data_IF_048558297054
#
_entry.id   IF_048558297054
#
_cell.length_a   1.000
_cell.length_b   1.000
_cell.length_c   1.000
_cell.angle_alpha   90.00
_cell.angle_beta   90.00
_cell.angle_gamma   90.00
#
_symmetry.space_group_name_H-M   'P 1'
#
loop_
_entity.id
_entity.type
_entity.pdbx_description
1 polymer ?
#
# COMPACT_ATOMS: atom_id res chain seq x y z
N UNK A 1 -8.15 57.56 -49.57
CA UNK A 1 -6.49 56.86 -49.42
C UNK A 1 -6.63 56.20 -48.31
N UNK A 2 -6.47 54.86 -48.02
CA UNK A 2 -6.44 54.23 -46.87
C UNK A 2 -5.19 54.91 -45.63
N UNK A 3 -5.61 54.73 -44.34
CA UNK A 3 -4.71 53.60 -43.58
C UNK A 3 -5.36 53.63 -42.17
N UNK A 4 -5.34 52.72 -41.04
CA UNK A 4 -4.68 51.86 -40.15
C UNK A 4 -5.43 52.78 -38.83
N UNK A 5 -6.31 52.18 -37.96
CA UNK A 5 -6.06 51.24 -36.95
C UNK A 5 -4.96 51.52 -35.83
N UNK A 6 -5.68 52.18 -34.60
CA UNK A 6 -5.72 51.37 -33.20
C UNK A 6 -6.66 50.99 -32.52
N UNK A 7 -6.96 49.90 -32.30
CA UNK A 7 -7.99 49.17 -31.09
C UNK A 7 -7.11 48.82 -30.21
N UNK A 8 -8.08 49.81 -28.96
CA UNK A 8 -7.44 49.44 -27.55
C UNK A 8 -8.30 48.47 -27.04
N UNK A 9 -7.82 47.02 -26.39
CA UNK A 9 -8.63 46.22 -26.19
C UNK A 9 -8.63 46.30 -24.59
N UNK A 10 -9.30 46.15 -24.00
CA UNK A 10 -9.86 46.09 -22.25
C UNK A 10 -8.56 45.00 -21.60
N UNK A 11 -8.43 45.16 -20.85
CA UNK A 11 -7.45 44.32 -19.60
C UNK A 11 -7.82 43.20 -19.39
N UNK A 12 -6.86 42.36 -19.75
CA UNK A 12 -6.85 40.89 -19.20
C UNK A 12 -7.04 40.97 -17.46
N UNK A 13 -8.60 40.69 -17.06
CA UNK A 13 -7.93 40.23 -15.56
C UNK A 13 -7.77 38.98 -15.67
N UNK A 14 -6.83 38.40 -14.30
CA UNK A 14 -5.69 37.16 -14.16
C UNK A 14 -7.29 36.33 -13.49
N UNK A 15 -7.65 35.15 -14.41
CA UNK A 15 -8.16 34.21 -14.43
C UNK A 15 -7.84 33.15 -13.08
N UNK A 16 -9.08 33.14 -11.78
CA UNK A 16 -8.74 32.45 -11.14
C UNK A 16 -8.48 30.82 -11.26
N UNK A 17 -6.95 30.23 -11.19
CA UNK A 17 -6.67 29.22 -11.39
C UNK A 17 -7.21 28.48 -10.21
N UNK A 18 -8.66 28.20 -9.96
CA UNK A 18 -9.49 27.46 -8.73
C UNK A 18 -10.15 26.14 -9.24
N UNK A 19 -10.66 26.14 -10.21
CA UNK A 19 -12.00 25.19 -10.57
C UNK A 19 -11.45 24.07 -11.79
N UNK A 20 -10.06 23.86 -11.63
CA UNK A 20 -9.75 22.91 -12.54
C UNK A 20 -9.53 21.56 -11.88
N UNK A 21 -9.17 21.73 -10.62
CA UNK A 21 -8.27 20.59 -9.96
C UNK A 21 -10.35 19.33 -9.01
N UNK A 22 -10.92 19.82 -8.74
CA UNK A 22 -11.99 19.51 -8.26
C UNK A 22 -12.76 18.58 -8.96
N UNK A 23 -13.13 18.91 -10.42
CA UNK A 23 -13.79 18.21 -11.51
C UNK A 23 -12.95 16.71 -11.99
N UNK A 24 -11.50 16.62 -11.16
CA UNK A 24 -10.69 15.65 -11.42
C UNK A 24 -10.72 14.35 -10.29
N UNK A 25 -10.95 14.63 -9.28
CA UNK A 25 -11.00 14.11 -8.25
C UNK A 25 -12.23 13.03 -7.49
N UNK A 26 -13.34 13.80 -8.11
CA UNK A 26 -14.81 12.35 -7.87
C UNK A 26 -14.59 11.53 -9.72
N UNK A 27 -13.70 12.40 -10.28
CA UNK A 27 -13.75 11.21 -11.81
C UNK A 27 -12.91 10.15 -11.00
N UNK A 28 -11.90 10.49 -10.53
CA UNK A 28 -10.51 9.51 -10.19
C UNK A 28 -11.33 8.02 -9.61
N UNK A 29 -12.30 8.45 -7.88
CA UNK A 29 -12.60 7.35 -7.43
C UNK A 29 -13.33 6.19 -8.13
N UNK A 30 -14.67 6.78 -9.04
CA UNK A 30 -15.65 6.75 -10.27
C UNK A 30 -14.85 5.73 -10.60
N UNK A 31 -13.63 6.79 -11.39
CA UNK A 31 -13.05 5.39 -12.29
C UNK A 31 -12.15 4.70 -12.08
N UNK A 32 -11.83 4.47 -11.02
CA UNK A 32 -11.03 3.21 -9.93
C UNK A 32 -11.58 1.86 -9.52
N UNK A 33 -13.25 2.71 -9.02
CA UNK A 33 -14.32 1.94 -8.65
C UNK A 33 -14.39 0.83 -10.04
N UNK A 34 -15.09 1.71 -10.96
CA UNK A 34 -15.08 0.93 -12.29
C UNK A 34 -14.40 -0.01 -13.10
N UNK A 35 -12.75 0.18 -13.13
CA UNK A 35 -11.58 -0.49 -13.53
C UNK A 35 -11.74 -1.53 -12.90
N UNK A 36 -11.82 -1.09 -10.98
CA UNK A 36 -12.32 -2.42 -10.22
C UNK A 36 -13.28 -3.72 -10.57
N UNK A 37 -14.19 -3.10 -11.10
CA UNK A 37 -15.51 -4.21 -11.13
C UNK A 37 -15.08 -4.62 -12.30
N UNK A 38 -14.83 -3.94 -13.32
CA UNK A 38 -14.45 -4.73 -15.28
C UNK A 38 -13.18 -5.09 -14.91
N UNK A 39 -12.53 -5.30 -13.57
CA UNK A 39 -11.06 -6.23 -13.30
C UNK A 39 -9.84 -5.65 -14.48
N UNK A 40 -9.60 -4.54 -15.08
CA UNK A 40 -9.07 -3.81 -15.79
C UNK A 40 -7.66 -3.59 -15.33
N UNK A 41 -6.53 -4.32 -15.19
CA UNK A 41 -5.59 -4.22 -14.15
C UNK A 41 -5.02 -2.91 -14.99
N UNK A 42 -4.45 -2.80 -16.51
CA UNK A 42 -3.74 -1.84 -16.90
C UNK A 42 -4.46 -0.47 -16.71
N UNK A 43 -5.88 -0.20 -16.78
CA UNK A 43 -6.41 0.68 -16.37
C UNK A 43 -6.32 1.13 -14.82
N UNK A 44 -6.60 0.87 -14.11
CA UNK A 44 -5.91 0.44 -12.75
C UNK A 44 -4.36 1.16 -12.09
N UNK A 45 -3.75 0.18 -12.90
CA UNK A 45 -1.98 0.73 -13.22
C UNK A 45 -2.07 2.13 -13.23
N UNK A 46 -2.56 2.78 -14.27
CA UNK A 46 -2.72 4.05 -15.20
C UNK A 46 -3.28 4.66 -14.12
N UNK A 47 -4.53 4.32 -13.89
CA UNK A 47 -4.73 5.41 -12.38
C UNK A 47 -3.95 5.84 -11.60
N UNK A 48 -3.35 4.50 -10.79
CA UNK A 48 -2.70 4.62 -9.53
C UNK A 48 -1.62 5.23 -9.82
N UNK A 49 -1.05 5.54 -10.97
CA UNK A 49 0.31 6.48 -11.12
C UNK A 49 0.27 8.01 -10.66
N UNK A 50 -1.04 8.14 -10.48
CA UNK A 50 -1.63 9.63 -10.53
C UNK A 50 -1.79 9.68 -8.92
N UNK A 51 -1.79 8.64 -7.79
CA UNK A 51 -2.10 8.19 -6.64
C UNK A 51 -1.27 9.27 -5.59
N UNK A 52 -0.39 9.51 -5.74
CA UNK A 52 0.49 10.24 -4.81
C UNK A 52 0.21 11.99 -4.95
N UNK A 53 -0.21 11.92 -6.18
CA UNK A 53 -0.91 13.73 -6.02
C UNK A 53 -2.59 14.17 -6.02
N UNK A 54 -3.16 12.73 -5.44
CA UNK A 54 -4.48 13.49 -5.01
C UNK A 54 -4.25 13.62 -3.89
N UNK A 55 -5.18 14.58 -3.07
CA UNK A 55 -5.17 14.75 -1.73
C UNK A 55 -5.94 13.39 -1.21
N UNK A 56 -5.51 13.73 0.32
CA UNK A 56 -5.78 13.11 1.53
C UNK A 56 -6.89 12.29 1.31
N UNK A 57 -8.35 13.20 1.13
CA UNK A 57 -9.49 12.26 0.94
C UNK A 57 -9.84 12.11 -0.08
N UNK A 58 -9.39 12.19 -0.85
CA UNK A 58 -9.23 11.13 -2.10
C UNK A 58 -8.66 10.00 -2.17
N UNK A 59 -7.32 10.05 -1.92
CA UNK A 59 -6.56 9.02 -1.81
C UNK A 59 -7.30 7.91 -0.28
N UNK A 60 -7.91 8.24 0.64
CA UNK A 60 -8.44 7.68 1.89
C UNK A 60 -9.97 6.96 0.42
N UNK A 61 -10.71 7.54 0.32
CA UNK A 61 -11.52 6.65 -0.91
C UNK A 61 -11.25 6.05 -1.73
N UNK A 62 -10.17 5.76 -2.36
CA UNK A 62 -9.53 5.51 -3.51
C UNK A 62 -9.22 3.98 -2.28
N UNK A 63 -8.11 3.89 -1.42
CA UNK A 63 -7.98 3.23 -0.56
C UNK A 63 -9.45 2.26 0.11
N UNK A 64 -10.21 3.03 0.53
CA UNK A 64 -11.45 1.94 0.65
C UNK A 64 -12.00 1.07 -0.58
N UNK A 65 -12.11 1.77 -1.91
CA UNK A 65 -12.50 1.38 -2.98
C UNK A 65 -11.07 -0.45 -3.08
N UNK A 66 -10.36 0.13 -3.32
CA UNK A 66 -9.39 -1.10 -3.41
C UNK A 66 -9.59 -2.38 -1.76
N UNK A 67 -9.90 -2.00 -0.67
CA UNK A 67 -9.98 -2.83 0.35
C UNK A 67 -11.15 -3.97 0.08
N UNK A 68 -12.67 -3.29 -0.66
CA UNK A 68 -13.30 -4.31 -1.09
C UNK A 68 -12.79 -5.38 -2.41
N UNK A 69 -12.06 -4.88 -3.35
CA UNK A 69 -11.75 -5.76 -4.05
C UNK A 69 -11.40 -7.16 -3.90
N UNK A 70 -11.40 -8.40 -4.62
CA UNK A 70 -11.02 -9.37 -4.78
C UNK A 70 -9.54 -9.33 -4.42
N UNK A 71 -8.82 -10.54 -3.25
CA UNK A 71 -7.55 -10.49 -2.93
C UNK A 71 -6.54 -9.96 -4.16
N UNK A 72 -6.56 -10.86 -5.21
CA UNK A 72 -5.31 -10.50 -6.17
C UNK A 72 -5.63 -9.07 -7.05
N UNK A 73 -6.73 -9.00 -7.12
CA UNK A 73 -6.72 -7.27 -7.34
C UNK A 73 -5.94 -6.19 -6.01
N UNK A 74 -6.29 -6.13 -5.18
CA UNK A 74 -6.09 -5.71 -3.89
C UNK A 74 -4.67 -5.53 -3.82
N UNK A 75 -4.03 -7.16 -3.88
CA UNK A 75 -2.62 -6.86 -3.64
C UNK A 75 -1.94 -6.31 -4.44
N UNK A 76 -2.04 -6.70 -6.09
CA UNK A 76 -1.64 -5.76 -6.70
C UNK A 76 -1.77 -4.04 -6.81
N UNK A 77 -2.66 -3.45 -6.19
CA UNK A 77 -3.01 -2.25 -6.41
C UNK A 77 -2.09 -1.94 -5.15
N UNK A 78 -2.49 -2.32 -3.82
CA UNK A 78 -1.86 -1.76 -2.81
C UNK A 78 -0.03 -1.76 -3.01
N UNK A 79 0.50 -3.23 -3.52
CA UNK A 79 1.55 -3.57 -3.97
C UNK A 79 2.11 -2.59 -4.60
N UNK A 80 1.67 -1.85 -5.84
CA UNK A 80 1.83 -0.53 -6.59
C UNK A 80 1.72 0.95 -5.59
N UNK A 81 1.08 0.79 -4.66
CA UNK A 81 1.00 2.09 -3.73
C UNK A 81 2.28 2.22 -2.82
N UNK A 82 2.64 1.16 -2.12
CA UNK A 82 3.50 0.93 -1.26
C UNK A 82 4.82 1.09 -2.11
N UNK A 83 5.02 0.45 -3.29
CA UNK A 83 6.05 0.78 -3.78
C UNK A 83 6.63 2.67 -4.43
N UNK A 84 5.26 2.78 -4.56
CA UNK A 84 5.27 4.61 -4.86
C UNK A 84 5.86 5.54 -3.96
N UNK A 85 5.70 4.71 -2.37
CA UNK A 85 6.16 5.17 -1.31
C UNK A 85 5.34 6.31 -0.81
N UNK A 86 5.40 7.04 0.47
CA UNK A 86 4.42 7.81 0.96
C UNK A 86 4.95 9.02 1.42
N UNK A 87 4.36 10.26 1.26
CA UNK A 87 4.48 11.24 1.79
C UNK A 87 3.82 11.79 3.11
N UNK A 88 3.07 10.93 3.52
CA UNK A 88 1.99 11.43 4.82
C UNK A 88 2.00 10.10 5.75
N UNK A 89 2.50 10.36 6.54
CA UNK A 89 2.87 9.31 7.52
C UNK A 89 0.86 8.79 8.45
N UNK A 90 0.35 9.15 8.38
CA UNK A 90 -0.81 9.44 8.90
C UNK A 90 -1.53 8.63 7.95
N UNK A 91 -1.85 8.47 6.28
CA UNK A 91 -1.92 7.81 5.84
C UNK A 91 -1.69 6.30 5.63
N UNK A 92 -0.26 6.46 5.03
CA UNK A 92 0.59 5.54 5.67
C UNK A 92 0.18 4.33 6.80
N UNK A 93 0.14 5.01 8.14
CA UNK A 93 -0.54 4.10 8.91
C UNK A 93 -1.87 3.73 8.39
N UNK A 94 -2.83 3.91 7.90
CA UNK A 94 -4.04 3.29 7.70
C UNK A 94 -3.93 2.76 6.84
N UNK A 95 -3.22 2.71 6.06
CA UNK A 95 -2.43 1.60 4.89
C UNK A 95 -2.43 0.43 5.20
N UNK A 96 -1.30 0.16 6.58
CA UNK A 96 -1.25 -0.59 6.58
C UNK A 96 -1.99 -1.37 7.53
N UNK A 97 -3.03 -0.43 8.50
CA UNK A 97 -3.50 -1.19 8.89
C UNK A 97 -4.59 -1.97 8.10
N UNK A 98 -5.02 -2.03 7.01
CA UNK A 98 -5.50 -2.54 6.18
C UNK A 98 -4.89 -3.44 5.78
N UNK A 99 -3.43 -3.17 5.28
CA UNK A 99 -2.59 -4.51 5.31
C UNK A 99 -2.89 -5.65 5.47
N UNK A 100 -2.59 -5.42 7.16
CA UNK A 100 -3.00 -6.43 8.41
C UNK A 100 -4.14 -7.06 9.03
N UNK A 101 -5.63 -6.13 8.01
CA UNK A 101 -6.21 -6.27 8.27
C UNK A 101 -6.90 -7.68 7.84
N UNK A 102 -6.03 -7.39 5.87
CA UNK A 102 -6.46 -8.29 5.18
C UNK A 102 -5.09 -9.62 5.12
N UNK A 103 -4.34 -9.27 5.42
CA UNK A 103 -2.89 -10.49 5.82
C UNK A 103 -3.85 -11.50 7.41
N UNK A 104 -4.59 -10.84 8.23
CA UNK A 104 -5.49 -12.30 9.20
C UNK A 104 -5.98 -13.30 8.63
N UNK A 105 -6.89 -12.92 6.76
CA UNK A 105 -7.43 -13.46 6.39
C UNK A 105 -6.27 -14.27 5.23
N UNK A 106 -5.59 -13.43 4.31
CA UNK A 106 -4.64 -13.62 3.37
C UNK A 106 -3.21 -13.38 3.52
N UNK A 107 -2.19 -14.70 3.94
CA UNK A 107 -0.61 -14.11 4.54
C UNK A 107 -0.21 -13.73 4.18
N UNK A 108 -0.31 -13.35 1.96
CA UNK A 108 -0.01 -12.79 1.41
C UNK A 108 0.39 -11.41 1.31
N UNK A 109 -0.25 -10.87 1.94
CA UNK A 109 -0.34 -9.30 2.00
C UNK A 109 0.79 -8.99 3.11
N UNK A 110 1.17 -9.82 4.19
CA UNK A 110 2.27 -9.65 4.93
C UNK A 110 3.54 -9.36 4.00
N UNK A 111 3.72 -9.28 2.96
CA UNK A 111 4.74 -9.32 2.35
C UNK A 111 5.13 -7.70 1.98
N UNK A 112 4.13 -7.23 1.83
CA UNK A 112 3.75 -5.74 1.47
C UNK A 112 4.14 -4.40 2.59
N UNK A 113 3.54 -4.96 4.01
CA UNK A 113 3.30 -4.60 4.61
C UNK A 113 5.00 -4.57 5.80
N UNK A 114 5.92 -5.83 5.43
CA UNK A 114 7.14 -6.08 6.22
C UNK A 114 8.25 -4.88 5.12
N UNK A 115 7.87 -4.72 4.09
CA UNK A 115 8.87 -3.65 3.23
C UNK A 115 8.84 -2.20 3.42
N UNK A 116 7.68 -2.03 4.19
CA UNK A 116 7.41 -0.28 4.58
C UNK A 116 7.26 0.13 6.24
N UNK A 117 7.43 -1.25 6.53
CA UNK A 117 6.90 -1.23 8.25
C UNK A 117 8.35 -0.91 8.79
N UNK A 118 8.32 0.03 9.85
CA UNK A 118 9.30 0.41 10.64
C UNK A 118 9.49 -0.42 11.75
N UNK A 119 10.34 -0.92 13.02
CA UNK A 119 10.75 -1.53 14.41
C UNK A 119 8.86 -1.50 15.03
N UNK A 120 8.36 -0.16 15.19
CA UNK A 120 7.51 -0.37 15.88
C UNK A 120 6.04 -0.54 15.69
N UNK A 121 6.24 -0.62 14.03
CA UNK A 121 5.18 -1.26 13.93
C UNK A 121 4.49 -2.54 13.23
N UNK A 122 6.48 -3.49 13.49
CA UNK A 122 6.73 -5.09 13.21
C UNK A 122 6.17 -5.09 14.99
N UNK A 123 6.52 -4.47 15.94
CA UNK A 123 6.11 -4.72 17.19
C UNK A 123 4.62 -4.56 17.63
N UNK A 124 3.78 -3.99 17.12
CA UNK A 124 2.14 -3.93 16.93
C UNK A 124 1.82 -5.39 16.15
N UNK A 125 2.51 -5.46 15.17
CA UNK A 125 1.79 -6.71 14.31
C UNK A 125 2.56 -7.94 14.85
N UNK A 126 3.33 -8.21 15.77
CA UNK A 126 4.07 -9.15 16.23
C UNK A 126 2.75 -10.36 16.46
N UNK A 127 1.93 -9.99 17.12
CA UNK A 127 0.91 -11.39 17.47
C UNK A 127 0.19 -12.06 16.08
N UNK A 128 0.49 -11.09 15.08
CA UNK A 128 -0.45 -11.61 13.96
C UNK A 128 0.80 -12.54 13.08
N UNK A 129 1.89 -11.97 12.98
CA UNK A 129 3.12 -12.27 12.28
C UNK A 129 3.77 -13.50 13.09
N UNK A 130 3.25 -14.02 14.41
CA UNK A 130 3.44 -15.13 15.23
C UNK A 130 2.61 -15.93 14.86
N UNK A 131 1.10 -15.86 14.41
CA UNK A 131 -0.26 -16.67 14.24
C UNK A 131 0.51 -17.52 12.87
N UNK A 132 0.90 -16.79 11.39
CA UNK A 132 1.42 -16.90 10.25
C UNK A 132 2.32 -17.52 10.50
N UNK A 133 3.58 -17.73 11.82
CA UNK A 133 4.32 -18.95 11.71
C UNK A 133 3.92 -20.10 11.92
N UNK A 134 2.77 -20.02 12.91
CA UNK A 134 2.77 -21.44 14.06
C UNK A 134 1.68 -21.91 12.58
N UNK A 135 1.20 -21.37 11.51
CA UNK A 135 -0.20 -21.80 10.25
C UNK A 135 0.22 -22.27 9.66
N UNK A 136 1.19 -21.41 9.27
CA UNK A 136 1.35 -20.89 7.53
C UNK A 136 2.19 -22.13 7.44
N UNK A 137 2.02 -22.62 5.80
CA UNK A 137 3.01 -23.61 5.19
C UNK A 137 3.83 -23.26 4.08
N UNK A 138 3.27 -21.87 3.49
CA UNK A 138 4.46 -21.42 2.39
C UNK A 138 5.39 -20.70 2.54
N UNK A 139 6.74 -21.42 1.99
CA UNK A 139 8.20 -20.69 3.01
C UNK A 139 8.02 -19.35 2.20
N UNK A 140 7.95 -18.79 1.62
CA UNK A 140 8.04 -17.52 1.03
C UNK A 140 7.62 -16.65 2.02
N UNK A 141 6.43 -16.78 2.49
CA UNK A 141 5.39 -15.97 3.29
C UNK A 141 6.56 -16.26 5.15
N UNK A 142 6.14 -17.56 5.29
CA UNK A 142 7.15 -18.02 6.97
C UNK A 142 8.56 -17.32 6.64
N UNK A 143 9.40 -17.33 5.70
CA UNK A 143 10.96 -16.73 5.39
C UNK A 143 10.39 -15.20 5.69
N UNK A 144 9.77 -14.56 5.30
CA UNK A 144 9.55 -12.93 5.57
C UNK A 144 9.01 -12.47 6.91
N UNK A 145 8.21 -13.76 7.43
CA UNK A 145 7.56 -13.36 8.47
C UNK A 145 8.59 -13.73 9.81
N UNK A 146 9.62 -14.68 9.72
CA UNK A 146 10.38 -15.23 10.74
C UNK A 146 11.45 -13.62 10.16
N UNK A 147 11.91 -12.85 9.54
CA UNK A 147 12.33 -11.92 9.25
C UNK A 147 11.81 -10.83 10.25
N UNK A 148 10.78 -10.34 9.71
CA UNK A 148 9.72 -9.55 10.39
C UNK A 148 9.99 -9.73 12.22
N UNK A 149 9.51 -10.55 12.52
CA UNK A 149 9.86 -10.91 13.97
C UNK A 149 10.89 -11.17 14.53
N UNK A 150 11.82 -11.23 13.74
CA UNK A 150 13.22 -11.32 14.38
C UNK A 150 13.74 -9.68 14.54
N UNK A 151 13.41 -8.99 13.53
CA UNK A 151 13.66 -7.61 13.91
C UNK A 151 13.12 -6.60 14.95
N UNK A 152 11.73 -7.30 15.31
CA UNK A 152 11.40 -6.54 16.42
C UNK A 152 12.03 -6.80 17.95
N UNK A 153 12.79 -7.81 18.00
CA UNK A 153 14.00 -8.12 19.26
C UNK A 153 13.31 -8.48 20.41
N UNK A 154 11.96 -8.99 19.68
CA UNK A 154 10.94 -9.57 21.08
C UNK A 154 10.91 -11.04 21.62
N UNK A 155 11.71 -11.44 22.70
CA UNK A 155 12.03 -12.84 23.26
C UNK A 155 10.93 -13.77 23.60
N UNK A 156 9.54 -12.92 23.63
CA UNK A 156 8.63 -13.26 23.81
C UNK A 156 8.19 -14.86 22.90
N UNK A 157 8.65 -14.09 21.30
CA UNK A 157 8.56 -15.30 19.89
C UNK A 157 9.42 -16.25 20.30
N UNK A 158 10.97 -16.53 21.32
CA UNK A 158 11.83 -17.16 20.67
C UNK A 158 11.41 -18.32 20.47
N UNK A 159 10.51 -19.54 21.00
CA UNK A 159 10.20 -20.38 21.16
C UNK A 159 9.67 -20.96 19.60
N UNK A 160 8.59 -20.14 19.22
CA UNK A 160 8.44 -20.35 17.88
C UNK A 160 9.34 -20.00 16.71
N UNK A 161 10.28 -18.95 16.97
CA UNK A 161 11.02 -18.74 16.01
C UNK A 161 12.28 -20.10 16.04
N UNK A 162 12.94 -20.51 17.39
CA UNK A 162 13.27 -21.83 17.17
C UNK A 162 13.01 -22.77 16.78
N UNK A 163 11.32 -23.20 16.60
CA UNK A 163 11.16 -24.69 15.87
C UNK A 163 11.57 -24.84 14.64
N UNK A 164 11.84 -23.18 13.63
CA UNK A 164 12.18 -23.57 12.40
C UNK A 164 13.58 -23.94 12.17
N UNK A 165 14.50 -23.92 13.40
CA UNK A 165 15.87 -24.59 13.04
C UNK A 165 15.84 -25.57 12.76
N UNK A 166 14.96 -26.40 13.03
CA UNK A 166 15.06 -27.79 13.05
C UNK A 166 14.47 -28.33 11.48
N UNK A 167 13.53 -27.62 11.08
CA UNK A 167 13.05 -27.33 9.49
C UNK A 167 13.52 -27.86 8.39
N UNK A 168 13.26 -28.88 7.84
CA UNK A 168 14.34 -29.59 6.59
C UNK A 168 14.11 -28.03 5.71
N UNK A 169 14.17 -26.73 5.85
CA UNK A 169 14.34 -26.02 4.69
C UNK A 169 15.44 -25.30 5.43
N UNK A 170 16.75 -25.45 4.26
CA UNK A 170 17.89 -24.20 4.64
C UNK A 170 17.63 -22.85 5.35
N UNK A 171 16.46 -22.02 4.30
CA UNK A 171 16.21 -21.12 4.12
C UNK A 171 16.12 -20.36 5.34
N UNK A 172 15.03 -20.96 5.66
CA UNK A 172 13.92 -21.26 6.95
C UNK A 172 15.02 -21.43 8.36
N UNK A 173 15.76 -21.84 8.10
CA UNK A 173 16.69 -22.29 9.40
C UNK A 173 17.22 -21.12 9.58
N UNK A 174 18.31 -20.70 8.59
CA UNK A 174 18.75 -19.32 8.62
C UNK A 174 18.47 -18.43 9.12
N UNK A 175 17.22 -18.15 8.57
CA UNK A 175 16.29 -17.00 8.96
C UNK A 175 16.36 -16.96 10.43
N UNK A 176 15.49 -18.21 10.91
CA UNK A 176 15.33 -18.52 12.26
C UNK A 176 16.49 -18.20 12.90
N UNK A 177 17.67 -18.69 12.82
CA UNK A 177 19.47 -18.26 13.26
C UNK A 177 19.33 -16.86 13.60
N UNK A 178 19.04 -16.35 12.52
CA UNK A 178 19.56 -14.84 12.21
C UNK A 178 18.79 -13.65 13.17
N UNK A 179 16.97 -14.38 13.68
CA UNK A 179 15.99 -13.36 13.94
C UNK A 179 16.25 -13.63 15.83
N UNK A 180 17.45 -14.66 16.04
CA UNK A 180 17.50 -15.07 17.93
C UNK A 180 18.40 -13.94 18.30
#
# INVERSE_FOLDING_TARGET
>A
MNAYKKRLTPANEPVANGEVMSNNESSFTDKLTTSIKKKSLPEIRELLNMFQQLDDTTQEKALGAICVASDNLAYSMLEQIANAGFTNEVFKSKFMDHILDRAHVNPNFIFIFTQIAKKEDLCKAAPLLNHILQSGTDTFILLQTLIALGKTGKNEFTDTIADFIYYDNNELMMAAINAL
#
